data_IF_324137987498
#
_entry.id   IF_324137987498
#
_cell.length_a   1.000
_cell.length_b   1.000
_cell.length_c   1.000
_cell.angle_alpha   90.00
_cell.angle_beta   90.00
_cell.angle_gamma   90.00
#
_symmetry.space_group_name_H-M   'P 1'
#
loop_
_entity.id
_entity.type
_entity.pdbx_description
1 polymer ?
#
# COMPACT_ATOMS: atom_id res chain seq x y z
N UNK A 1 4.57 -15.70 -20.42
CA UNK A 1 4.06 -14.65 -19.62
C UNK A 1 4.66 -14.47 -18.29
N UNK A 2 4.74 -12.98 -17.89
CA UNK A 2 5.36 -12.57 -16.49
C UNK A 2 4.13 -12.72 -15.48
N UNK A 3 3.94 -13.49 -14.89
CA UNK A 3 2.41 -13.75 -13.97
C UNK A 3 3.37 -12.61 -12.76
N UNK A 4 4.54 -13.32 -12.44
CA UNK A 4 5.09 -12.23 -11.26
C UNK A 4 5.20 -10.71 -11.61
N UNK A 5 5.38 -10.39 -12.39
CA UNK A 5 5.20 -8.91 -13.16
C UNK A 5 3.89 -8.14 -12.84
N UNK A 6 2.80 -8.79 -13.25
CA UNK A 6 1.79 -8.62 -12.83
C UNK A 6 0.97 -8.33 -11.41
N UNK A 7 1.42 -9.63 -11.15
CA UNK A 7 0.98 -9.30 -9.32
C UNK A 7 2.14 -8.53 -8.79
N UNK A 8 3.28 -8.07 -8.94
CA UNK A 8 3.91 -7.48 -8.32
C UNK A 8 3.85 -5.74 -8.31
N UNK A 9 3.51 -5.88 -9.86
CA UNK A 9 3.06 -4.29 -10.21
C UNK A 9 1.27 -3.51 -9.75
N UNK A 10 0.89 -4.39 -9.17
CA UNK A 10 -0.77 -4.01 -8.66
C UNK A 10 -0.42 -2.63 -7.70
N UNK A 11 -1.63 -1.77 -7.85
CA UNK A 11 -3.14 -1.93 -8.06
C UNK A 11 -2.77 -1.77 -9.52
N UNK A 12 -3.57 -2.01 -10.10
CA UNK A 12 -4.17 -1.82 -11.59
C UNK A 12 -6.06 -1.50 -11.63
N UNK A 13 -5.59 -0.55 -12.71
CA UNK A 13 -7.01 -0.37 -13.19
C UNK A 13 -7.25 -0.58 -14.45
N UNK A 14 -8.63 -0.89 -15.00
CA UNK A 14 -9.26 -0.78 -16.39
C UNK A 14 -10.53 -0.11 -16.49
N UNK A 15 -11.00 1.15 -17.41
CA UNK A 15 -11.70 1.89 -17.96
C UNK A 15 -12.28 2.39 -16.23
N UNK A 16 -11.06 3.26 -15.16
CA UNK A 16 -11.26 3.61 -14.57
C UNK A 16 -11.95 2.60 -13.19
N UNK A 17 -12.17 1.39 -13.48
CA UNK A 17 -12.67 0.21 -12.75
C UNK A 17 -11.30 -0.52 -11.83
N UNK A 18 -11.12 -1.08 -10.69
CA UNK A 18 -9.47 -1.67 -10.02
C UNK A 18 -10.12 -3.28 -10.09
N UNK A 19 -8.84 -3.49 -11.00
CA UNK A 19 -8.55 -4.96 -10.89
C UNK A 19 -8.21 -5.67 -9.64
N UNK A 20 -8.84 -6.43 -9.04
CA UNK A 20 -8.30 -7.23 -7.76
C UNK A 20 -8.23 -8.68 -8.60
N UNK A 21 -6.57 -9.06 -8.52
CA UNK A 21 -6.76 -10.92 -8.83
C UNK A 21 -5.65 -11.41 -7.97
N UNK A 22 -6.30 -12.81 -7.48
CA UNK A 22 -5.51 -13.48 -7.13
C UNK A 22 -4.91 -15.02 -7.50
N UNK A 23 -3.57 -14.97 -7.22
CA UNK A 23 -2.80 -16.25 -7.30
C UNK A 23 -3.58 -17.75 -6.77
N UNK A 24 -4.10 -18.16 -7.58
CA UNK A 24 -4.91 -19.95 -7.03
C UNK A 24 -3.65 -20.32 -6.56
N UNK A 25 -3.95 -21.02 -5.54
CA UNK A 25 -3.02 -22.20 -5.05
C UNK A 25 -3.88 -23.62 -5.36
N UNK A 26 -2.94 -24.59 -5.17
CA UNK A 26 -3.36 -26.31 -5.97
C UNK A 26 -4.23 -26.81 -4.79
N UNK A 27 -5.20 -27.18 -5.23
CA UNK A 27 -6.57 -27.44 -4.30
C UNK A 27 -7.37 -26.63 -3.59
N UNK A 28 -7.07 -24.92 -4.20
CA UNK A 28 -7.85 -23.75 -4.07
C UNK A 28 -9.48 -24.06 -4.44
N UNK A 29 -10.55 -23.66 -4.14
CA UNK A 29 -11.99 -23.20 -4.76
C UNK A 29 -11.79 -21.72 -5.33
N UNK A 30 -11.88 -21.57 -6.95
CA UNK A 30 -11.72 -20.41 -6.80
C UNK A 30 -13.70 -19.46 -6.38
N UNK A 31 -13.91 -20.28 -6.11
CA UNK A 31 -15.31 -19.22 -5.90
C UNK A 31 -15.15 -18.84 -4.38
N UNK A 32 -14.56 -19.65 -3.52
CA UNK A 32 -14.29 -19.15 -2.26
C UNK A 32 -13.72 -18.20 -1.71
N UNK A 33 -12.55 -17.92 -2.54
CA UNK A 33 -11.37 -16.95 -2.70
C UNK A 33 -11.84 -15.33 -2.83
N UNK A 34 -12.13 -14.52 -1.91
CA UNK A 34 -12.67 -13.35 -1.23
C UNK A 34 -11.48 -12.16 -2.38
N UNK A 35 -12.46 -11.78 -3.06
CA UNK A 35 -11.55 -10.62 -4.16
C UNK A 35 -12.10 -9.16 -3.46
N UNK A 36 -11.75 -8.78 -1.82
CA UNK A 36 -12.45 -8.03 -1.21
C UNK A 36 -11.35 -6.84 -0.96
N UNK A 37 -10.13 -7.01 -1.14
CA UNK A 37 -8.93 -6.23 -0.57
C UNK A 37 -7.94 -5.92 -1.79
N UNK A 38 -7.43 -5.13 -1.87
CA UNK A 38 -6.11 -4.33 -2.37
C UNK A 38 -5.03 -3.59 -1.97
N UNK A 39 -3.75 -4.03 -1.85
CA UNK A 39 -2.73 -3.24 -1.64
C UNK A 39 -2.68 -2.02 -2.07
N UNK A 40 -2.32 -0.54 -1.38
CA UNK A 40 -2.45 0.73 -1.75
C UNK A 40 -1.51 0.96 -1.36
N UNK A 41 -0.31 2.42 -1.46
CA UNK A 41 0.28 3.33 -0.75
C UNK A 41 -0.49 4.30 -0.52
N UNK A 42 -0.44 4.72 0.76
CA UNK A 42 -1.48 5.81 0.90
C UNK A 42 -0.64 6.23 1.29
N UNK A 43 -0.55 7.89 1.55
CA UNK A 43 -0.48 9.14 1.25
C UNK A 43 -0.76 10.03 3.00
N UNK A 44 -0.05 9.95 3.50
CA UNK A 44 -0.59 10.99 4.53
C UNK A 44 -0.11 12.13 4.87
N UNK A 45 -1.16 13.68 4.47
CA UNK A 45 -0.33 14.99 4.58
C UNK A 45 -0.87 15.89 6.16
N UNK A 46 -0.11 16.39 6.35
CA UNK A 46 -0.07 17.55 7.68
C UNK A 46 0.53 16.89 8.89
N UNK A 47 1.24 15.83 8.80
CA UNK A 47 2.27 15.37 9.94
C UNK A 47 2.90 16.64 10.33
N UNK A 48 3.01 16.19 11.51
CA UNK A 48 3.79 17.48 12.59
C UNK A 48 5.58 16.62 11.60
N UNK A 49 6.27 17.33 11.74
CA UNK A 49 8.27 17.22 12.08
C UNK A 49 8.46 16.33 13.09
N UNK A 50 9.12 14.75 12.73
CA UNK A 50 9.39 13.99 14.25
C UNK A 50 7.98 13.11 14.61
N UNK A 51 6.72 13.88 13.84
CA UNK A 51 5.38 12.70 14.79
C UNK A 51 5.45 10.92 13.66
N UNK A 52 6.13 11.01 12.93
CA UNK A 52 6.06 9.94 11.83
C UNK A 52 7.15 8.49 12.30
N UNK A 53 6.08 8.17 13.30
CA UNK A 53 7.16 6.61 13.41
C UNK A 53 6.30 5.09 12.64
N UNK A 54 7.05 3.98 12.57
CA UNK A 54 6.33 3.17 12.21
C UNK A 54 5.10 2.49 13.10
N UNK A 55 5.20 3.00 14.44
CA UNK A 55 4.01 2.33 14.93
C UNK A 55 2.86 3.38 15.07
N UNK A 56 3.29 4.86 15.01
CA UNK A 56 2.06 5.52 14.35
C UNK A 56 1.51 4.84 13.02
N UNK A 57 2.16 5.09 12.11
CA UNK A 57 2.21 4.29 10.47
C UNK A 57 1.17 3.36 10.49
N UNK A 58 1.40 2.25 11.15
CA UNK A 58 0.86 1.14 11.74
C UNK A 58 -0.81 1.28 12.38
N UNK A 59 -0.72 2.59 13.67
CA UNK A 59 -2.20 2.61 13.62
C UNK A 59 -2.92 3.33 13.15
N UNK A 60 -2.56 3.96 12.18
CA UNK A 60 -3.33 4.79 11.13
C UNK A 60 -3.46 3.97 9.92
N UNK A 61 -2.83 3.17 9.66
CA UNK A 61 -2.93 1.96 8.87
C UNK A 61 -4.03 1.06 9.23
N UNK A 62 -4.10 0.74 10.46
CA UNK A 62 -5.53 -0.43 10.72
C UNK A 62 -6.56 0.59 11.33
N UNK A 63 -6.39 1.90 10.66
CA UNK A 63 -7.70 2.22 10.67
C UNK A 63 -8.62 2.22 9.28
N UNK A 64 -8.00 2.19 8.24
CA UNK A 64 -7.75 2.50 6.88
C UNK A 64 -7.75 0.67 6.30
N UNK A 65 -7.15 -0.19 7.01
CA UNK A 65 -7.17 -1.58 6.37
C UNK A 65 -5.87 -2.28 7.21
N UNK A 66 -5.12 -3.20 6.31
CA UNK A 66 -3.99 -3.85 6.80
C UNK A 66 -3.22 -3.00 6.75
N UNK A 67 -2.09 -2.95 7.99
CA UNK A 67 -0.99 -2.60 7.58
C UNK A 67 -0.46 -3.61 7.00
N UNK A 68 0.46 -3.04 5.92
CA UNK A 68 1.41 -4.23 5.23
C UNK A 68 3.12 -3.53 5.10
N UNK A 69 2.98 -1.99 4.57
CA UNK A 69 4.50 -1.57 4.97
C UNK A 69 4.83 -0.25 5.19
N UNK A 70 5.76 0.61 5.22
CA UNK A 70 6.16 1.85 5.18
C UNK A 70 7.28 2.38 4.54
N UNK A 71 6.97 3.72 3.93
CA UNK A 71 8.59 4.04 3.33
C UNK A 71 9.11 4.65 4.30
N UNK A 72 10.38 4.31 4.30
CA UNK A 72 11.28 4.95 5.76
C UNK A 72 12.14 5.91 4.98
N UNK A 73 12.15 5.52 3.70
CA UNK A 73 13.19 6.73 2.95
C UNK A 73 12.52 8.07 2.79
N UNK A 74 11.09 8.50 2.45
CA UNK A 74 10.79 9.49 2.23
C UNK A 74 10.88 10.53 3.68
N UNK A 75 10.69 9.75 5.14
CA UNK A 75 11.13 11.07 5.53
C UNK A 75 12.47 11.70 5.89
N UNK A 76 13.48 11.21 5.23
CA UNK A 76 14.67 12.34 5.14
C UNK A 76 14.43 13.26 4.02
N UNK A 77 13.29 13.34 3.02
CA UNK A 77 13.40 14.24 2.23
C UNK A 77 12.35 15.15 2.45
N UNK A 78 11.42 15.47 3.15
CA UNK A 78 10.75 15.95 3.79
C UNK A 78 11.54 17.22 4.64
N UNK A 79 12.54 16.37 5.33
CA UNK A 79 13.30 17.23 6.18
C UNK A 79 14.32 18.34 5.45
N UNK A 80 14.58 17.96 4.15
CA UNK A 80 15.65 18.95 3.40
C UNK A 80 14.75 20.31 2.56
N UNK A 81 13.46 20.17 2.50
CA UNK A 81 12.85 21.01 1.84
C UNK A 81 12.29 22.47 2.66
N UNK A 82 12.36 22.23 4.10
CA UNK A 82 12.09 23.25 4.38
C UNK A 82 13.02 24.00 5.46
N UNK A 83 14.51 23.82 4.99
CA UNK A 83 15.57 24.77 5.89
C UNK A 83 16.09 25.60 5.05
N UNK A 84 15.00 25.82 3.64
CA UNK A 84 15.35 27.26 3.44
C UNK A 84 13.78 28.00 3.28
N UNK A 85 13.51 28.81 4.38
CA UNK A 85 12.67 30.21 4.72
C UNK A 85 13.73 30.83 5.83
#
# INVERSE_FOLDING_TARGET
MDLDRVVNRAPWTFNNHLLVFYKLQVGEDPVKVPLRFSAFWVQIHDLLLGSFSESVAKQWSDFVGEFLEYDSKSLSKGLRSDGHK
#
